data_IF_013794206068
#
_entry.id   IF_013794206068
#
_cell.length_a   1.000
_cell.length_b   1.000
_cell.length_c   1.000
_cell.angle_alpha   90.00
_cell.angle_beta   90.00
_cell.angle_gamma   90.00
#
_symmetry.space_group_name_H-M   'P 1'
#
loop_
_entity.id
_entity.type
_entity.pdbx_description
1 polymer ?
#
# COMPACT_ATOMS: atom_id res chain seq x y z
N UNK A 1 -18.23 34.03 20.12
CA UNK A 1 -19.21 33.34 19.35
C UNK A 1 -19.77 32.35 19.25
N UNK A 2 -20.74 31.82 19.50
CA UNK A 2 -21.31 30.52 20.43
C UNK A 2 -21.16 29.32 19.53
N UNK A 3 -20.45 27.90 20.35
CA UNK A 3 -20.67 26.87 20.13
C UNK A 3 -21.94 26.33 19.87
N UNK A 4 -22.61 25.64 19.13
CA UNK A 4 -23.86 24.89 19.24
C UNK A 4 -23.70 23.75 18.80
N UNK A 5 -23.18 22.85 19.64
CA UNK A 5 -23.51 21.40 19.95
C UNK A 5 -24.24 21.11 19.88
N UNK A 6 -25.31 20.64 18.73
CA UNK A 6 -26.14 19.32 18.58
C UNK A 6 -26.39 18.16 19.13
N UNK A 7 -26.35 17.36 20.53
CA UNK A 7 -25.86 16.11 20.89
C UNK A 7 -27.18 15.71 20.19
N UNK A 8 -27.65 14.63 19.88
CA UNK A 8 -28.43 13.59 19.80
C UNK A 8 -28.39 12.41 19.97
N UNK A 9 -28.48 11.72 21.50
CA UNK A 9 -27.97 10.50 22.13
C UNK A 9 -29.14 9.78 21.39
N UNK A 10 -28.71 8.13 21.08
CA UNK A 10 -29.58 7.70 20.69
C UNK A 10 -28.60 6.01 22.07
N UNK A 11 -28.98 5.66 22.47
CA UNK A 11 -28.94 4.89 23.06
C UNK A 11 -29.33 3.73 22.51
N UNK A 12 -28.68 2.45 22.14
CA UNK A 12 -28.60 1.13 21.18
C UNK A 12 -28.48 -0.17 22.48
N UNK A 13 -29.53 -0.41 23.31
CA UNK A 13 -29.10 -2.10 24.08
C UNK A 13 -29.09 -3.27 23.14
N UNK A 14 -27.81 -3.56 23.12
CA UNK A 14 -27.34 -5.02 22.67
C UNK A 14 -26.53 -5.49 23.69
N UNK A 15 -27.20 -6.88 24.02
CA UNK A 15 -26.77 -8.16 24.75
C UNK A 15 -25.30 -7.60 25.39
N UNK A 16 -25.29 -8.45 26.52
CA UNK A 16 -24.05 -7.78 27.72
C UNK A 16 -22.53 -8.11 27.70
N UNK A 17 -22.14 -7.16 27.02
CA UNK A 17 -20.72 -7.33 27.18
C UNK A 17 -20.51 -5.68 26.42
N UNK A 18 -20.50 -5.31 26.02
CA UNK A 18 -20.41 -4.00 25.29
C UNK A 18 -21.34 -2.91 25.59
N UNK A 19 -21.37 -1.53 25.89
CA UNK A 19 -22.40 -0.75 25.64
C UNK A 19 -22.01 -0.07 24.84
N UNK A 20 -22.21 0.64 23.35
CA UNK A 20 -21.38 1.17 22.43
C UNK A 20 -22.70 2.40 22.49
N UNK A 21 -21.92 3.41 22.50
CA UNK A 21 -22.99 5.02 21.89
C UNK A 21 -22.25 5.81 20.80
N UNK A 22 -23.19 6.29 19.81
CA UNK A 22 -23.03 6.71 18.59
C UNK A 22 -23.21 7.80 18.49
N UNK A 23 -21.78 9.09 18.37
CA UNK A 23 -22.17 10.55 18.35
C UNK A 23 -22.34 10.71 17.18
N UNK A 24 -23.61 11.39 17.23
CA UNK A 24 -23.66 12.31 15.37
C UNK A 24 -22.90 13.97 15.69
N UNK A 25 -21.95 14.04 14.69
CA UNK A 25 -21.51 15.94 14.63
C UNK A 25 -21.98 16.09 13.72
N UNK A 26 -22.34 17.28 13.45
CA UNK A 26 -22.88 17.97 12.13
C UNK A 26 -22.02 19.17 11.87
N UNK A 27 -21.14 19.29 11.13
CA UNK A 27 -20.26 20.03 10.66
C UNK A 27 -21.16 20.87 9.43
N UNK A 28 -21.39 22.33 9.64
CA UNK A 28 -22.09 22.87 8.23
C UNK A 28 -20.62 23.75 7.44
N UNK A 29 -20.86 23.78 6.20
CA UNK A 29 -20.09 23.60 5.66
C UNK A 29 -18.46 23.29 5.98
N UNK A 30 -18.30 21.76 5.65
CA UNK A 30 -16.76 21.32 6.37
C UNK A 30 -15.85 21.69 4.79
N UNK A 31 -14.61 21.57 5.36
CA UNK A 31 -13.57 21.71 4.69
C UNK A 31 -13.26 20.38 4.17
N UNK A 32 -13.11 20.16 3.07
CA UNK A 32 -12.61 19.02 2.77
C UNK A 32 -10.90 18.44 2.66
N UNK A 33 -10.70 17.79 2.89
CA UNK A 33 -8.92 16.98 2.79
C UNK A 33 -8.90 16.46 1.20
N UNK A 34 -7.28 17.06 0.75
CA UNK A 34 -7.21 16.60 -0.77
C UNK A 34 -5.86 15.98 -0.63
N UNK A 35 -5.90 15.10 -1.75
CA UNK A 35 -4.48 14.81 -2.19
C UNK A 35 -3.10 15.93 -2.32
N UNK A 36 -2.27 15.72 -2.19
CA UNK A 36 -1.07 17.04 -2.71
C UNK A 36 -1.83 17.45 -3.99
N UNK A 37 -1.47 18.33 -4.33
CA UNK A 37 -1.36 19.37 -5.51
C UNK A 37 -3.05 19.11 -6.29
N UNK A 38 -4.40 18.61 -5.30
CA UNK A 38 -5.65 18.98 -6.08
C UNK A 38 -6.33 19.66 -4.95
N UNK A 39 -5.86 20.02 -4.05
CA UNK A 39 -6.37 20.96 -2.62
C UNK A 39 -5.24 20.99 -1.24
N UNK A 40 -6.41 21.40 -0.13
CA UNK A 40 -5.47 21.60 0.85
C UNK A 40 -5.75 20.06 1.81
N UNK A 41 -5.14 20.17 2.94
CA UNK A 41 -5.11 19.20 3.80
C UNK A 41 -5.86 18.91 5.12
N UNK A 42 -7.32 19.83 4.61
CA UNK A 42 -7.95 20.32 5.89
C UNK A 42 -8.35 18.96 7.06
N UNK A 43 -7.93 19.01 8.32
CA UNK A 43 -8.56 18.10 9.00
C UNK A 43 -9.35 18.26 10.48
N UNK A 44 -10.20 17.91 11.15
CA UNK A 44 -10.63 18.09 12.24
C UNK A 44 -10.15 17.40 13.28
N UNK A 45 -10.05 17.60 14.10
CA UNK A 45 -9.94 16.99 15.67
C UNK A 45 -11.51 16.77 16.54
N UNK A 46 -11.78 15.47 16.69
CA UNK A 46 -12.74 14.94 17.49
C UNK A 46 -12.23 14.38 18.81
N UNK A 47 -12.76 15.30 19.67
CA UNK A 47 -12.88 14.45 21.05
C UNK A 47 -13.26 13.99 22.01
N UNK A 48 -13.93 12.48 22.19
CA UNK A 48 -14.83 12.11 22.84
C UNK A 48 -14.49 12.47 24.44
N UNK A 49 -15.37 12.38 25.53
CA UNK A 49 -15.29 12.76 26.81
C UNK A 49 -16.36 11.75 27.59
N UNK A 50 -16.07 10.97 28.22
CA UNK A 50 -16.97 10.11 29.47
C UNK A 50 -16.37 10.26 30.43
N UNK A 51 -17.66 10.63 31.71
CA UNK A 51 -17.43 10.39 32.82
C UNK A 51 -18.32 9.87 33.49
N UNK A 52 -17.88 9.27 34.22
CA UNK A 52 -18.62 8.40 34.75
C UNK A 52 -19.49 8.82 35.99
N UNK A 53 -20.02 8.09 36.87
CA UNK A 53 -21.07 8.91 38.09
C UNK A 53 -20.78 8.81 39.39
N UNK A 54 -19.02 8.81 39.63
CA UNK A 54 -18.21 8.96 40.76
C UNK A 54 -17.56 10.10 40.17
N UNK A 55 -17.55 10.81 38.67
CA UNK A 55 -16.93 11.48 38.70
C UNK A 55 -15.67 11.47 37.42
N UNK A 56 -15.49 10.51 37.53
CA UNK A 56 -13.87 10.12 36.78
C UNK A 56 -13.93 10.22 35.21
N UNK A 57 -13.21 11.13 34.86
CA UNK A 57 -13.41 11.03 33.51
C UNK A 57 -12.21 10.31 32.51
N UNK A 58 -12.38 10.26 31.25
CA UNK A 58 -11.83 9.62 29.85
C UNK A 58 -12.19 10.20 29.09
N UNK A 59 -10.99 10.62 27.72
CA UNK A 59 -11.23 11.06 26.59
C UNK A 59 -10.39 10.63 25.79
N UNK A 60 -11.31 10.95 24.89
CA UNK A 60 -10.35 10.04 23.30
C UNK A 60 -10.36 11.25 22.39
N UNK A 61 -9.28 11.35 21.56
CA UNK A 61 -8.83 12.54 20.45
C UNK A 61 -8.81 11.19 19.35
N UNK A 62 -9.15 11.95 18.23
CA UNK A 62 -8.77 11.30 17.36
C UNK A 62 -8.80 12.58 15.85
N UNK A 63 -7.77 12.67 14.88
CA UNK A 63 -8.09 13.18 14.35
C UNK A 63 -8.02 12.59 12.81
N UNK A 64 -9.17 13.79 11.85
CA UNK A 64 -9.40 13.12 10.83
C UNK A 64 -9.42 14.01 9.31
N UNK A 65 -9.39 13.59 8.00
CA UNK A 65 -10.21 14.77 7.34
C UNK A 65 -11.23 13.87 6.58
N UNK A 66 -12.21 14.85 6.04
CA UNK A 66 -13.71 14.79 5.55
C UNK A 66 -13.12 14.69 3.96
N UNK A 67 -13.59 13.58 3.33
CA UNK A 67 -13.46 13.29 2.02
C UNK A 67 -14.26 11.96 1.76
N UNK A 68 -14.45 11.97 0.20
CA UNK A 68 -15.23 10.51 -0.18
C UNK A 68 -14.02 10.45 -1.49
N UNK A 69 -13.89 8.91 -0.90
CA UNK A 69 -12.95 8.74 -2.30
C UNK A 69 -13.72 7.08 -2.88
N UNK A 70 -13.52 6.72 -3.96
CA UNK A 70 -13.76 5.46 -5.08
C UNK A 70 -12.81 4.96 -5.78
N UNK A 71 -12.55 3.91 -5.60
CA UNK A 71 -11.98 3.33 -6.89
C UNK A 71 -12.72 2.88 -8.37
N UNK A 72 -12.54 3.40 -8.99
CA UNK A 72 -14.16 3.84 -10.15
C UNK A 72 -13.29 2.25 -11.36
N UNK A 73 -14.15 1.89 -11.37
CA UNK A 73 -14.22 0.94 -12.52
C UNK A 73 -15.27 0.68 -13.26
N UNK A 74 -14.79 1.21 -14.57
CA UNK A 74 -16.11 1.30 -16.14
C UNK A 74 -15.08 0.87 -17.04
N UNK A 75 -16.32 0.05 -17.79
CA UNK A 75 -15.83 -0.65 -19.29
C UNK A 75 -15.89 0.44 -20.46
N UNK A 76 -14.92 0.23 -21.18
CA UNK A 76 -14.65 1.40 -22.39
C UNK A 76 -14.04 0.35 -23.35
N UNK A 77 -13.45 1.35 -24.23
CA UNK A 77 -13.04 0.77 -25.67
C UNK A 77 -11.57 0.25 -25.57
N UNK A 78 -11.14 0.48 -24.13
CA UNK A 78 -9.67 -0.30 -23.62
C UNK A 78 -10.01 -1.02 -22.91
N UNK A 79 -10.82 -1.85 -22.12
CA UNK A 79 -11.28 -2.73 -21.09
C UNK A 79 -11.66 -2.30 -20.46
N UNK A 80 -11.55 -2.28 -18.88
CA UNK A 80 -12.50 -2.14 -17.55
C UNK A 80 -11.30 -0.98 -16.50
N UNK A 81 -11.33 0.60 -16.61
CA UNK A 81 -10.85 1.06 -15.99
C UNK A 81 -10.62 0.69 -14.65
N UNK A 82 -9.27 1.59 -14.00
CA UNK A 82 -9.15 1.57 -12.88
C UNK A 82 -8.40 2.91 -12.66
N UNK A 83 -9.41 3.19 -11.88
CA UNK A 83 -9.11 5.03 -11.38
C UNK A 83 -9.61 5.66 -9.80
N UNK A 84 -9.05 6.42 -9.12
CA UNK A 84 -9.01 6.69 -7.61
C UNK A 84 -9.62 8.07 -8.21
N UNK A 85 -10.83 8.02 -7.37
CA UNK A 85 -11.51 9.38 -7.12
C UNK A 85 -11.89 9.83 -6.20
N UNK A 86 -11.10 11.05 -6.05
CA UNK A 86 -11.50 11.84 -4.34
C UNK A 86 -12.46 12.78 -4.40
N UNK A 87 -13.25 12.96 -3.53
CA UNK A 87 -14.15 14.30 -3.71
C UNK A 87 -14.81 14.70 -4.98
N UNK A 88 -15.23 13.22 -5.55
CA UNK A 88 -15.52 13.72 -7.08
C UNK A 88 -14.81 14.18 -8.10
N UNK A 89 -13.23 14.42 -8.15
CA UNK A 89 -12.18 14.60 -8.84
C UNK A 89 -11.66 13.36 -8.88
N UNK A 90 -11.32 12.77 -10.57
CA UNK A 90 -10.29 11.69 -10.83
C UNK A 90 -8.81 11.80 -10.57
N UNK A 91 -8.18 11.31 -9.77
CA UNK A 91 -6.48 11.29 -9.53
C UNK A 91 -5.50 10.73 -10.07
N UNK A 92 -4.83 11.36 -11.11
CA UNK A 92 -3.70 10.40 -11.92
C UNK A 92 -2.98 9.75 -10.45
N UNK A 93 -3.00 8.67 -10.16
CA UNK A 93 -1.43 8.39 -9.20
C UNK A 93 -0.46 8.64 -9.76
N UNK A 94 0.56 8.87 -8.66
CA UNK A 94 1.96 9.39 -9.27
C UNK A 94 2.55 9.01 -7.63
N UNK A 95 3.49 8.00 -7.86
CA UNK A 95 3.89 7.08 -6.77
C UNK A 95 5.34 5.87 -6.61
N UNK A 96 5.32 5.42 -5.60
CA UNK A 96 6.26 4.46 -5.49
C UNK A 96 5.57 3.46 -4.29
N UNK A 97 6.19 2.11 -4.69
CA UNK A 97 5.67 0.84 -3.39
C UNK A 97 6.77 1.26 -2.09
N UNK A 98 6.38 1.45 -1.43
CA UNK A 98 6.77 1.73 0.31
C UNK A 98 7.17 0.28 0.70
N UNK A 99 8.54 -0.06 0.88
CA UNK A 99 9.21 -1.57 1.46
C UNK A 99 9.77 -0.57 2.81
N UNK A 100 9.92 -1.50 4.40
CA UNK A 100 10.34 -0.80 4.93
C UNK A 100 11.56 -0.05 4.94
N UNK A 101 11.67 1.13 5.92
CA UNK A 101 12.41 2.26 6.00
C UNK A 101 13.46 2.07 6.48
N UNK A 102 13.87 0.73 7.43
CA UNK A 102 15.01 0.69 8.12
C UNK A 102 14.85 -0.88 8.58
N UNK A 103 16.22 -1.66 8.29
CA UNK A 103 16.13 -2.99 8.53
C UNK A 103 15.96 -3.20 10.46
N UNK A 104 15.91 -2.07 11.11
CA UNK A 104 15.46 -2.31 12.52
C UNK A 104 14.42 -0.96 12.71
N UNK A 105 12.98 -1.01 12.02
CA UNK A 105 11.66 -0.20 12.73
C UNK A 105 11.62 0.70 13.89
N UNK A 106 12.78 0.28 15.11
CA UNK A 106 13.05 0.83 15.74
C UNK A 106 13.44 2.54 15.79
N UNK A 107 14.43 2.31 14.93
CA UNK A 107 15.32 3.44 14.28
C UNK A 107 14.36 4.35 13.59
N UNK A 108 13.24 4.36 13.05
CA UNK A 108 12.38 5.23 12.47
C UNK A 108 11.73 5.92 13.42
N UNK A 109 12.26 7.17 13.42
CA UNK A 109 11.16 8.38 14.12
C UNK A 109 10.41 9.35 13.31
N UNK A 110 9.56 9.82 13.70
CA UNK A 110 8.72 11.06 13.00
C UNK A 110 9.41 12.15 12.13
N UNK A 111 10.73 12.32 12.30
CA UNK A 111 11.46 13.35 11.74
C UNK A 111 11.62 12.39 10.43
N UNK A 112 12.36 11.43 10.43
CA UNK A 112 12.99 10.33 9.31
C UNK A 112 11.53 9.90 8.53
N UNK A 113 10.34 9.90 8.97
CA UNK A 113 9.24 9.32 8.19
C UNK A 113 8.58 10.75 7.60
N UNK A 114 8.92 11.96 8.27
CA UNK A 114 8.44 13.00 7.71
C UNK A 114 9.63 13.79 6.71
N UNK A 115 10.81 13.31 6.78
CA UNK A 115 12.18 13.51 5.56
C UNK A 115 11.60 12.88 4.20
N UNK A 116 11.14 11.66 4.17
CA UNK A 116 11.14 10.51 3.43
C UNK A 116 9.60 10.55 2.31
N UNK A 117 8.28 10.84 3.20
CA UNK A 117 7.19 11.19 2.88
C UNK A 117 7.36 12.99 2.26
N UNK A 118 8.28 14.04 2.45
CA UNK A 118 8.58 15.32 2.16
C UNK A 118 9.38 15.17 0.71
N UNK A 119 10.50 14.28 1.08
CA UNK A 119 11.33 13.62 -0.70
C UNK A 119 10.22 13.28 -1.82
N UNK A 120 8.83 12.50 -1.13
CA UNK A 120 8.02 11.83 -1.47
C UNK A 120 7.50 12.90 -2.87
N UNK A 121 6.72 13.95 -1.76
CA UNK A 121 5.79 14.87 -2.15
C UNK A 121 6.34 15.85 -3.00
N UNK A 122 8.02 16.40 -2.73
CA UNK A 122 8.76 17.25 -3.38
C UNK A 122 9.46 16.59 -5.01
N UNK A 123 9.13 15.53 -4.89
CA UNK A 123 9.33 14.91 -6.71
C UNK A 123 7.92 14.37 -7.42
N UNK A 124 6.68 15.18 -6.59
CA UNK A 124 5.58 15.33 -6.91
C UNK A 124 4.70 14.14 -6.87
N UNK A 125 5.36 13.37 -6.01
CA UNK A 125 4.32 12.17 -5.89
C UNK A 125 2.82 12.31 -4.63
N UNK A 126 1.84 12.01 -5.27
CA UNK A 126 0.67 12.25 -4.90
C UNK A 126 -0.28 10.75 -3.54
N UNK A 127 1.19 9.29 -4.13
CA UNK A 127 0.44 8.20 -3.56
C UNK A 127 1.37 7.25 -2.92
N UNK A 128 1.78 6.49 -2.38
CA UNK A 128 2.34 5.61 -1.89
C UNK A 128 1.57 4.58 -1.69
N UNK A 129 2.60 3.11 -1.58
CA UNK A 129 1.67 1.90 -1.92
C UNK A 129 2.66 1.32 -0.62
N UNK A 130 2.08 1.38 0.77
CA UNK A 130 2.29 0.46 1.79
C UNK A 130 2.44 -1.19 1.15
N UNK A 131 3.64 -1.57 1.05
CA UNK A 131 4.00 -2.81 0.36
C UNK A 131 3.42 -4.07 1.71
N UNK A 132 2.73 -4.97 0.99
CA UNK A 132 2.41 -6.26 1.99
C UNK A 132 3.59 -6.98 2.27
N UNK A 133 4.58 -7.39 2.01
CA UNK A 133 5.67 -7.61 2.38
C UNK A 133 6.58 -6.76 3.21
N UNK A 134 6.13 -5.92 3.85
CA UNK A 134 6.78 -5.22 5.00
C UNK A 134 5.94 -5.76 6.20
N UNK A 135 5.67 -4.31 6.83
CA UNK A 135 4.98 -4.15 8.15
C UNK A 135 4.00 -2.70 8.18
N UNK A 136 2.94 -2.65 9.06
CA UNK A 136 1.96 -1.82 9.19
C UNK A 136 2.92 -0.30 9.95
N UNK A 137 2.75 0.34 9.24
CA UNK A 137 3.80 1.72 9.95
C UNK A 137 2.90 1.76 10.77
N UNK A 138 4.01 2.91 11.89
CA UNK A 138 3.75 3.38 13.05
C UNK A 138 2.52 4.73 12.52
N UNK A 139 1.89 4.84 13.63
CA UNK A 139 0.94 6.01 13.48
C UNK A 139 1.92 7.41 12.98
N UNK A 140 2.55 7.81 13.78
CA UNK A 140 3.03 8.88 12.76
C UNK A 140 3.31 9.35 11.51
N UNK A 141 3.33 7.95 10.70
CA UNK A 141 3.17 7.98 9.26
C UNK A 141 2.01 7.59 8.51
N UNK A 142 1.16 7.31 9.30
CA UNK A 142 0.00 7.63 8.68
C UNK A 142 -0.42 9.07 9.08
N UNK A 143 -0.46 10.08 10.32
CA UNK A 143 0.17 11.10 10.50
C UNK A 143 0.36 12.34 9.29
N UNK A 144 1.78 11.89 9.29
CA UNK A 144 2.24 12.86 8.35
C UNK A 144 1.84 12.47 7.05
N UNK A 145 1.45 11.44 6.51
CA UNK A 145 0.70 11.34 5.53
C UNK A 145 -0.40 12.09 4.97
N UNK A 146 -1.41 12.39 5.93
CA UNK A 146 -2.55 12.84 6.00
C UNK A 146 -2.03 14.19 5.81
N UNK A 147 -1.33 15.09 6.76
CA UNK A 147 -0.62 16.11 6.72
C UNK A 147 0.14 16.80 5.29
N UNK A 148 0.41 15.83 4.74
CA UNK A 148 1.43 16.44 3.13
C UNK A 148 0.69 15.82 1.93
N UNK A 149 -1.25 15.26 2.54
CA UNK A 149 -1.72 14.56 1.19
C UNK A 149 -1.24 13.40 0.36
N UNK A 150 -0.65 12.68 0.50
CA UNK A 150 -0.21 11.59 0.10
C UNK A 150 -0.77 10.44 0.17
N UNK A 151 -2.02 10.41 -0.65
CA UNK A 151 -2.66 9.03 -1.03
C UNK A 151 -1.57 7.47 -0.43
N UNK A 152 -2.72 6.93 0.46
CA UNK A 152 -2.08 5.44 1.03
C UNK A 152 -2.66 4.29 -0.14
N UNK A 153 -2.05 3.65 -0.62
CA UNK A 153 -2.45 2.40 -1.14
C UNK A 153 -1.87 1.29 0.31
N UNK A 154 -3.28 0.86 0.90
CA UNK A 154 -2.54 -0.02 2.38
C UNK A 154 -2.35 -1.65 1.72
N UNK A 155 -1.87 -2.22 1.69
CA UNK A 155 -1.87 -3.74 1.26
C UNK A 155 -1.83 -3.99 2.80
N UNK A 156 -2.30 -5.41 3.12
CA UNK A 156 -2.48 -6.27 4.70
C UNK A 156 -1.41 -7.09 3.88
N UNK A 157 -0.94 -7.63 5.14
CA UNK A 157 0.82 -8.05 5.22
C UNK A 157 0.71 -9.74 4.43
N UNK A 158 0.20 -9.54 3.46
CA UNK A 158 0.43 -11.13 3.20
C UNK A 158 1.37 -10.68 1.43
N UNK A 159 2.07 -11.31 1.31
CA UNK A 159 3.17 -11.28 -0.12
C UNK A 159 3.65 -12.60 -0.52
N UNK A 160 3.60 -12.75 -2.26
CA UNK A 160 4.54 -13.21 -3.10
C UNK A 160 4.59 -14.89 -2.11
N UNK A 161 3.40 -15.82 -1.39
CA UNK A 161 3.33 -16.79 -0.50
C UNK A 161 1.79 -17.17 -0.85
N UNK A 162 1.59 -18.80 -0.83
CA UNK A 162 0.28 -19.26 -0.50
C UNK A 162 0.17 -19.43 1.11
N UNK A 163 -1.11 -18.75 1.44
CA UNK A 163 -0.88 -18.70 2.99
C UNK A 163 -1.61 -20.20 3.01
N UNK A 164 -1.78 -20.24 4.25
CA UNK A 164 -2.28 -21.84 4.79
C UNK A 164 -3.81 -21.54 4.98
N UNK A 165 -4.77 -22.34 4.04
CA UNK A 165 -6.13 -22.94 4.51
C UNK A 165 -6.57 -23.00 5.19
N UNK A 166 -6.27 -23.23 6.74
CA UNK A 166 -6.69 -23.67 7.77
C UNK A 166 -7.81 -22.91 8.85
N UNK A 167 -8.52 -22.91 9.40
CA UNK A 167 -9.45 -22.13 9.83
C UNK A 167 -9.19 -21.48 10.58
N UNK A 168 -8.05 -21.85 11.54
CA UNK A 168 -7.38 -20.90 12.89
C UNK A 168 -6.77 -19.70 12.24
N UNK A 169 -5.49 -19.68 10.84
CA UNK A 169 -4.85 -19.25 10.32
C UNK A 169 -6.00 -17.93 9.73
N UNK A 170 -7.11 -18.57 8.75
CA UNK A 170 -8.20 -17.82 8.41
C UNK A 170 -8.63 -16.59 9.46
N UNK A 171 -9.19 -17.16 10.82
CA UNK A 171 -9.37 -16.35 12.17
C UNK A 171 -8.40 -15.24 12.69
N UNK A 172 -7.43 -15.90 13.12
CA UNK A 172 -6.43 -14.82 13.18
C UNK A 172 -6.16 -13.74 12.19
N UNK A 173 -6.28 -14.13 10.79
CA UNK A 173 -5.78 -12.96 9.68
C UNK A 173 -6.74 -12.14 10.01
N UNK A 174 -8.09 -12.42 10.12
CA UNK A 174 -9.05 -11.33 10.28
C UNK A 174 -8.89 -10.85 11.78
N UNK A 175 -9.26 -11.52 12.63
CA UNK A 175 -8.24 -10.71 13.57
C UNK A 175 -7.66 -9.45 13.50
N UNK A 176 -6.74 -10.04 13.07
CA UNK A 176 -5.04 -8.85 12.54
C UNK A 176 -5.85 -7.73 12.10
N UNK A 177 -6.93 -7.93 10.40
CA UNK A 177 -7.51 -6.94 9.58
C UNK A 177 -7.93 -5.98 10.90
N UNK A 178 -8.89 -6.63 11.69
CA UNK A 178 -10.30 -6.28 12.52
C UNK A 178 -9.22 -4.77 13.31
N UNK A 179 -7.89 -5.63 13.77
CA UNK A 179 -7.31 -4.64 14.68
C UNK A 179 -6.55 -3.15 14.00
N UNK A 180 -6.05 -3.58 12.66
CA UNK A 180 -5.31 -2.82 11.49
C UNK A 180 -6.50 -1.80 11.41
N UNK A 181 -7.82 -2.17 10.47
CA UNK A 181 -8.79 -1.32 10.03
C UNK A 181 -9.38 -0.31 11.27
N UNK A 182 -9.53 -1.13 12.36
CA UNK A 182 -9.93 -0.19 13.29
C UNK A 182 -9.25 0.83 13.86
N UNK A 183 -7.53 0.71 13.86
CA UNK A 183 -6.36 1.82 14.13
C UNK A 183 -6.17 2.30 12.77
N UNK A 184 -6.69 2.46 11.70
CA UNK A 184 -6.03 3.15 10.86
C UNK A 184 -7.31 3.97 9.92
N UNK A 185 -8.32 3.35 10.23
CA UNK A 185 -9.71 3.88 9.57
C UNK A 185 -10.02 5.44 9.31
N UNK A 186 -9.38 6.34 10.72
CA UNK A 186 -9.37 7.41 10.80
C UNK A 186 -8.57 8.43 9.94
N UNK A 187 -7.82 7.83 9.03
CA UNK A 187 -6.63 8.46 8.18
C UNK A 187 -7.33 8.52 7.10
N UNK A 188 -7.85 10.11 6.55
CA UNK A 188 -7.78 10.24 5.05
C UNK A 188 -7.38 10.40 4.01
N UNK A 189 -5.86 9.53 4.34
CA UNK A 189 -4.92 9.61 3.34
C UNK A 189 -5.38 7.88 2.61
N UNK A 190 -5.22 7.26 3.39
CA UNK A 190 -5.84 5.70 3.08
C UNK A 190 -6.83 5.51 1.80
N UNK A 191 -7.30 5.50 0.90
CA UNK A 191 -7.65 5.56 -0.52
C UNK A 191 -8.20 3.66 -0.88
N UNK A 192 -7.34 3.02 -0.36
CA UNK A 192 -7.94 1.65 -0.49
C UNK A 192 -7.10 0.65 0.41
N UNK A 193 -7.79 -0.20 0.44
CA UNK A 193 -7.22 -1.65 1.18
C UNK A 193 -6.65 -2.67 0.42
N UNK A 194 -5.60 -3.15 0.26
CA UNK A 194 -5.38 -4.23 -0.65
C UNK A 194 -5.21 -5.70 0.00
N UNK A 195 -5.88 -6.63 -0.59
CA UNK A 195 -5.75 -7.86 0.85
C UNK A 195 -3.96 -8.34 0.13
N UNK A 196 -3.36 -8.31 -0.60
CA UNK A 196 -2.36 -8.79 -0.22
C UNK A 196 -1.12 -8.52 -1.94
N UNK A 197 0.09 -8.61 -1.94
CA UNK A 197 0.87 -8.59 -3.02
C UNK A 197 1.22 -9.79 -3.76
N UNK A 198 1.07 -9.91 -4.78
CA UNK A 198 1.48 -11.11 -5.75
C UNK A 198 1.29 -12.46 -5.93
N UNK A 199 -0.15 -12.95 -4.47
CA UNK A 199 -0.27 -14.49 -4.35
C UNK A 199 -0.97 -14.90 -5.66
N UNK A 200 -2.13 -14.12 -6.06
CA UNK A 200 -2.85 -14.66 -7.52
C UNK A 200 -2.01 -14.93 -8.46
N UNK A 201 -1.19 -13.84 -9.01
CA UNK A 201 -0.72 -13.64 -10.08
C UNK A 201 0.55 -14.69 -9.86
N UNK A 202 1.31 -14.98 -8.48
CA UNK A 202 2.35 -16.12 -8.53
C UNK A 202 1.89 -17.46 -8.57
N UNK A 203 0.16 -17.61 -8.13
CA UNK A 203 -0.34 -18.98 -8.51
C UNK A 203 -0.91 -19.49 -9.43
N UNK A 204 -1.15 -18.41 -10.42
CA UNK A 204 -1.29 -18.51 -12.02
C UNK A 204 -0.13 -18.29 -12.45
N UNK A 205 0.59 -17.38 -12.68
CA UNK A 205 1.33 -17.14 -13.60
C UNK A 205 3.26 -17.70 -13.36
N UNK A 206 3.71 -18.10 -12.24
CA UNK A 206 4.86 -18.09 -11.95
C UNK A 206 5.60 -19.61 -11.56
N UNK A 207 6.72 -20.26 -11.32
CA UNK A 207 6.77 -20.95 -11.03
C UNK A 207 6.38 -22.66 -10.31
N UNK A 208 5.10 -21.53 -9.33
CA UNK A 208 4.02 -21.74 -8.74
C UNK A 208 2.92 -23.05 -9.72
N UNK A 209 2.99 -22.50 -10.54
CA UNK A 209 2.19 -23.53 -11.30
C UNK A 209 2.80 -25.46 -11.10
N UNK A 210 4.23 -24.99 -11.23
CA UNK A 210 4.78 -26.32 -11.25
C UNK A 210 4.29 -27.12 -10.02
N UNK A 211 4.58 -26.68 -8.99
CA UNK A 211 3.73 -26.91 -7.63
C UNK A 211 2.16 -27.17 -7.96
N UNK A 212 1.60 -26.53 -8.26
CA UNK A 212 0.06 -26.99 -8.68
C UNK A 212 0.00 -28.37 -9.00
N UNK A 213 0.73 -28.38 -10.31
CA UNK A 213 1.04 -30.02 -10.71
C UNK A 213 0.91 -31.29 -9.64
N UNK A 214 2.23 -30.90 -9.06
CA UNK A 214 2.55 -31.76 -8.39
C UNK A 214 1.33 -32.11 -6.96
N UNK A 215 1.01 -31.11 -6.39
CA UNK A 215 -0.45 -31.23 -5.48
C UNK A 215 -1.59 -32.41 -5.98
N UNK A 216 -1.57 -32.06 -7.40
CA UNK A 216 -2.66 -32.54 -7.89
C UNK A 216 -4.08 -31.18 -7.89
N UNK A 217 -5.45 -31.98 -8.83
CA UNK A 217 -6.11 -30.88 -8.65
C UNK A 217 -6.92 -30.97 -7.74
N UNK A 218 -7.03 -31.71 -6.94
CA UNK A 218 -8.24 -31.36 -5.75
C UNK A 218 -7.70 -30.65 -4.45
N UNK A 219 -6.13 -30.77 -4.54
CA UNK A 219 -5.29 -29.84 -3.66
C UNK A 219 -5.51 -28.76 -4.07
N UNK A 220 -5.49 -28.41 -4.97
CA UNK A 220 -5.04 -27.03 -5.72
C UNK A 220 -6.15 -26.38 -5.99
N UNK A 221 -7.35 -26.88 -6.09
CA UNK A 221 -8.98 -26.38 -6.03
C UNK A 221 -8.90 -26.10 -4.50
N UNK A 222 -8.83 -26.20 -3.48
CA UNK A 222 -8.33 -26.52 -2.07
C UNK A 222 -7.95 -24.93 -1.70
N UNK A 223 -6.56 -24.91 -2.42
CA UNK A 223 -5.86 -23.40 -2.52
C UNK A 223 -6.56 -22.45 -2.98
N UNK A 224 -6.88 -22.70 -3.91
CA UNK A 224 -7.77 -21.31 -4.57
C UNK A 224 -8.56 -20.81 -4.04
N UNK A 225 -9.66 -21.92 -3.49
CA UNK A 225 -10.79 -21.52 -2.99
C UNK A 225 -10.66 -20.97 -1.49
N UNK A 226 -9.26 -21.02 -0.45
CA UNK A 226 -8.54 -21.20 0.38
C UNK A 226 -7.94 -19.56 0.26
N UNK A 227 -7.36 -19.08 -0.56
CA UNK A 227 -6.77 -17.65 -1.35
C UNK A 227 -8.25 -16.56 -1.80
N UNK A 228 -8.96 -17.00 -2.34
CA UNK A 228 -10.10 -16.32 -2.55
C UNK A 228 -11.61 -16.28 -1.13
N UNK A 229 -11.32 -17.11 -0.35
CA UNK A 229 -12.16 -16.55 0.79
C UNK A 229 -11.17 -15.58 1.55
N UNK A 230 -9.71 -16.09 1.47
CA UNK A 230 -9.45 -14.96 2.86
C UNK A 230 -9.38 -13.94 2.15
N UNK A 231 -9.11 -13.64 0.50
CA UNK A 231 -8.58 -12.28 0.28
C UNK A 231 -9.73 -11.85 -0.29
N UNK A 232 -10.77 -12.15 -0.97
CA UNK A 232 -12.32 -12.05 -1.83
C UNK A 232 -13.31 -12.19 -0.67
N UNK A 233 -13.36 -12.84 0.63
CA UNK A 233 -14.90 -12.67 1.21
C UNK A 233 -13.97 -12.54 2.55
N UNK A 234 -12.93 -12.76 3.14
CA UNK A 234 -12.96 -12.51 4.64
C UNK A 234 -12.41 -10.73 4.98
N UNK A 235 -11.07 -10.88 4.67
CA UNK A 235 -10.80 -9.07 4.39
C UNK A 235 -11.54 -7.86 4.37
N UNK A 236 -12.01 -8.50 2.92
CA UNK A 236 -13.16 -8.07 2.51
C UNK A 236 -14.40 -7.02 3.20
N UNK A 237 -14.77 -8.40 3.82
CA UNK A 237 -15.91 -8.08 4.97
C UNK A 237 -15.52 -7.24 6.14
N UNK A 238 -14.08 -7.67 6.18
CA UNK A 238 -13.70 -6.56 7.35
C UNK A 238 -13.28 -5.54 7.20
N UNK A 239 -12.77 -5.14 6.19
CA UNK A 239 -12.97 -3.25 5.17
C UNK A 239 -14.51 -2.99 5.58
N UNK A 240 -15.40 -3.64 4.59
CA UNK A 240 -16.13 -2.75 4.74
C UNK A 240 -17.39 -2.92 5.95
N UNK A 241 -16.83 -3.65 6.68
CA UNK A 241 -17.47 -3.56 8.25
C UNK A 241 -17.14 -2.46 9.44
N UNK A 242 -16.07 -2.13 9.43
CA UNK A 242 -14.93 -1.49 10.07
C UNK A 242 -14.47 -0.11 9.49
N UNK A 243 -14.41 0.26 7.68
CA UNK A 243 -14.00 0.87 7.24
C UNK A 243 -14.68 0.91 5.58
N UNK A 244 -16.09 0.78 5.85
CA UNK A 244 -17.07 0.98 4.45
C UNK A 244 -16.95 1.99 3.88
N UNK A 245 -16.19 2.80 3.89
CA UNK A 245 -15.99 4.33 2.85
C UNK A 245 -14.55 4.52 2.43
N UNK A 246 -14.30 3.79 2.64
CA UNK A 246 -12.65 3.53 1.45
C UNK A 246 -13.03 1.73 0.70
N UNK A 247 -12.87 1.99 -0.41
CA UNK A 247 -12.68 0.34 -1.55
C UNK A 247 -11.57 -0.29 -0.55
N UNK A 248 -11.92 -1.84 -1.08
CA UNK A 248 -11.02 -3.05 -1.01
C UNK A 248 -10.59 -3.56 -2.37
N UNK A 249 -9.38 -3.65 -2.59
CA UNK A 249 -8.90 -4.77 -3.67
C UNK A 249 -8.60 -5.92 -3.20
N UNK A 250 -8.66 -7.11 -3.73
CA UNK A 250 -8.63 -8.22 -3.68
C UNK A 250 -7.15 -8.31 -3.31
N UNK A 251 -6.51 -8.18 -4.80
CA UNK A 251 -4.99 -8.78 -4.68
C UNK A 251 -4.18 -7.72 -6.16
N UNK A 252 -2.77 -7.42 -5.52
CA UNK A 252 -1.96 -6.66 -6.60
C UNK A 252 -1.12 -7.37 -7.32
N UNK A 253 -0.67 -7.78 -7.97
CA UNK A 253 -1.60 -7.51 -9.20
C UNK A 253 -3.07 -8.16 -9.27
N UNK A 254 -4.16 -7.14 -9.91
CA UNK A 254 -5.08 -8.07 -9.94
C UNK A 254 -6.22 -7.63 -10.79
N UNK A 255 -7.58 -8.44 -10.52
CA UNK A 255 -8.65 -8.11 -11.45
C UNK A 255 -10.23 -7.76 -10.35
N UNK A 256 -9.66 -8.09 -9.38
CA UNK A 256 -10.79 -8.74 -8.16
C UNK A 256 -11.49 -9.79 -8.29
N UNK A 257 -10.32 -10.77 -8.49
CA UNK A 257 -10.79 -12.09 -9.23
C UNK A 257 -12.14 -12.29 -10.02
N UNK A 258 -12.23 -11.41 -11.38
CA UNK A 258 -13.00 -11.38 -12.37
C UNK A 258 -12.41 -12.21 -13.31
N UNK A 259 -11.09 -12.47 -13.46
CA UNK A 259 -10.47 -12.96 -14.27
C UNK A 259 -8.82 -13.09 -13.98
N UNK A 260 -7.89 -13.14 -14.89
CA UNK A 260 -6.50 -14.12 -14.34
C UNK A 260 -6.14 -13.09 -13.67
N UNK A 261 -4.97 -12.39 -12.82
CA UNK A 261 -3.95 -11.22 -12.43
C UNK A 261 -3.51 -11.25 -13.54
N UNK A 262 -3.27 -9.84 -13.27
CA UNK A 262 -1.82 -8.93 -13.66
C UNK A 262 -2.26 -8.87 -15.66
N UNK A 263 -3.46 -8.29 -16.18
CA UNK A 263 -4.04 -8.31 -17.27
C UNK A 263 -3.80 -6.62 -17.33
N UNK A 264 -3.50 -6.18 -18.82
CA UNK A 264 -3.23 -5.01 -19.66
C UNK A 264 -4.40 -3.85 -19.37
N UNK A 265 -5.55 -4.67 -19.74
CA UNK A 265 -6.46 -4.34 -19.98
C UNK A 265 -7.71 -4.18 -18.81
N UNK A 266 -7.61 -4.62 -17.55
CA UNK A 266 -8.15 -4.93 -16.51
C UNK A 266 -7.76 -4.71 -14.88
N UNK A 267 -7.88 -4.00 -14.29
CA UNK A 267 -7.23 -3.95 -12.92
C UNK A 267 -6.19 -3.19 -13.13
N UNK A 268 -5.46 -3.44 -11.83
CA UNK A 268 -3.66 -3.61 -11.75
C UNK A 268 -2.70 -4.37 -12.70
N UNK A 269 -1.35 -4.01 -12.93
CA UNK A 269 -0.54 -4.73 -13.38
C UNK A 269 0.93 -3.94 -12.51
N UNK A 270 1.49 -5.35 -12.90
CA UNK A 270 3.17 -5.27 -12.51
C UNK A 270 3.56 -5.84 -13.31
N UNK A 271 4.72 -4.87 -14.02
CA UNK A 271 5.43 -5.34 -15.24
C UNK A 271 7.17 -4.96 -14.93
N UNK A 272 7.71 -6.49 -14.96
CA UNK A 272 8.80 -6.69 -14.55
C UNK A 272 9.64 -7.28 -15.52
N UNK A 273 9.27 -7.05 -16.73
CA UNK A 273 9.81 -8.07 -17.87
C UNK A 273 11.16 -6.82 -18.10
N UNK A 274 11.25 -5.82 -17.90
CA UNK A 274 12.40 -4.88 -18.27
C UNK A 274 13.97 -5.07 -16.82
N UNK A 275 13.17 -4.79 -15.64
CA UNK A 275 14.03 -5.00 -14.60
C UNK A 275 14.35 -6.75 -14.10
N UNK A 276 13.13 -7.26 -14.03
CA UNK A 276 13.00 -8.88 -13.49
C UNK A 276 13.53 -9.65 -14.84
N UNK A 277 12.94 -10.44 -14.82
CA UNK A 277 12.74 -11.75 -15.99
C UNK A 277 14.08 -11.36 -16.83
N UNK A 278 13.49 -11.25 -18.31
CA UNK A 278 14.33 -11.57 -19.11
C UNK A 278 15.46 -9.87 -19.95
N UNK A 279 15.18 -9.21 -18.44
CA UNK A 279 16.18 -7.93 -18.72
C UNK A 279 15.81 -6.86 -20.16
N UNK A 280 14.59 -6.76 -20.21
CA UNK A 280 14.29 -6.14 -21.89
C UNK A 280 14.43 -4.81 -21.98
N UNK A 281 15.20 -3.83 -22.53
CA UNK A 281 15.01 -3.06 -23.50
C UNK A 281 14.23 -2.05 -22.67
N UNK A 282 14.40 -0.96 -21.89
CA UNK A 282 13.92 0.25 -21.09
C UNK A 282 12.72 0.57 -22.30
N UNK A 283 12.99 0.49 -23.33
CA UNK A 283 12.17 1.30 -24.20
C UNK A 283 10.92 0.49 -24.46
N UNK A 284 11.18 -0.91 -23.94
CA UNK A 284 9.55 -1.90 -23.50
C UNK A 284 8.52 -0.98 -22.68
N UNK A 285 8.85 -0.45 -22.13
CA UNK A 285 7.80 0.31 -20.82
C UNK A 285 6.72 1.45 -22.06
N UNK A 286 7.63 1.40 -22.92
CA UNK A 286 6.33 2.27 -24.52
C UNK A 286 5.29 1.41 -25.01
N UNK A 287 5.55 -0.15 -24.53
CA UNK A 287 4.76 -0.92 -25.45
C UNK A 287 3.99 -1.31 -24.20
N UNK A 288 3.60 -0.80 -23.29
CA UNK A 288 2.78 -1.37 -22.19
C UNK A 288 2.19 -0.55 -21.27
N UNK A 289 0.70 -0.46 -21.84
CA UNK A 289 -0.08 0.51 -21.69
C UNK A 289 -1.30 0.29 -20.89
N UNK A 290 -0.73 -0.41 -19.39
CA UNK A 290 -2.06 -0.96 -18.63
C UNK A 290 -3.11 0.10 -18.23
N UNK A 291 -4.37 -0.53 -17.35
CA UNK A 291 -5.34 0.26 -16.76
C UNK A 291 -5.06 1.19 -15.62
N UNK A 292 -3.73 0.18 -14.70
CA UNK A 292 -3.36 0.95 -13.44
C UNK A 292 -1.64 0.00 -13.78
N UNK A 293 -0.61 0.85 -14.13
CA UNK A 293 0.93 0.08 -13.26
C UNK A 293 1.09 0.57 -11.71
N UNK A 294 0.64 -1.09 -10.86
CA UNK A 294 1.15 -0.55 -9.37
C UNK A 294 2.83 -1.20 -9.17
N UNK A 295 2.87 -1.87 -10.05
CA UNK A 295 4.65 -1.67 -10.03
C UNK A 295 5.28 -2.12 -11.40
N UNK A 296 6.51 -1.50 -11.22
CA UNK A 296 7.31 -1.37 -12.25
C UNK A 296 8.72 -0.56 -11.62
N UNK A 297 9.99 -0.96 -12.54
CA UNK A 297 10.77 -0.03 -12.17
C UNK A 297 12.75 -0.43 -13.09
N UNK A 298 13.63 0.02 -12.32
CA UNK A 298 14.74 -0.18 -12.56
C UNK A 298 15.84 0.22 -11.55
N UNK A 299 16.13 -1.02 -10.85
CA UNK A 299 17.47 -0.59 -9.73
C UNK A 299 18.05 0.60 -10.22
N UNK A 300 18.61 1.40 -9.41
CA UNK A 300 19.81 1.91 -9.40
C UNK A 300 20.62 1.93 -8.13
N UNK A 301 21.79 2.44 -8.27
CA UNK A 301 22.89 2.94 -7.13
C UNK A 301 22.32 3.91 -6.39
N UNK A 302 22.74 4.41 -4.75
CA UNK A 302 22.07 5.34 -4.48
C UNK A 302 23.11 6.12 -5.12
N UNK A 303 22.95 7.40 -4.32
CA UNK A 303 23.36 8.67 -4.78
C UNK A 303 25.60 8.23 -4.31
N UNK A 304 25.80 9.32 -4.58
CA UNK A 304 27.25 9.07 -4.17
C UNK A 304 27.56 9.41 -2.68
N UNK A 305 26.70 10.42 -2.43
CA UNK A 305 26.78 11.12 -1.12
C UNK A 305 26.95 9.73 0.16
N UNK A 306 25.42 8.55 -0.34
CA UNK A 306 25.18 7.46 0.12
C UNK A 306 25.95 6.58 0.46
N UNK A 307 26.98 6.28 -1.29
CA UNK A 307 27.54 5.42 -1.41
C UNK A 307 28.92 5.50 -0.58
N UNK A 308 29.46 7.02 -0.23
CA UNK A 308 30.44 7.30 0.30
C UNK A 308 30.52 7.43 2.10
N UNK A 309 28.96 6.85 2.15
CA UNK A 309 28.40 6.84 3.74
C UNK A 309 28.78 5.91 4.22
N UNK A 310 29.30 3.95 3.64
CA UNK A 310 29.09 3.18 4.06
C UNK A 310 30.75 2.56 2.92
N UNK A 311 31.36 2.99 1.87
CA UNK A 311 32.30 2.20 1.21
C UNK A 311 33.39 3.38 1.19
N UNK A 312 34.84 2.88 1.09
CA UNK A 312 35.70 3.44 1.10
C UNK A 312 36.43 3.47 -0.55
N UNK A 313 37.37 4.43 -0.55
CA UNK A 313 37.95 4.97 -2.22
C UNK A 313 38.12 3.21 -2.77
N UNK A 314 38.80 2.53 -2.07
CA UNK A 314 38.88 1.52 -2.89
C UNK A 314 37.87 0.80 -2.98
N UNK A 315 36.83 0.63 -2.34
CA UNK A 315 35.44 -0.29 -2.55
C UNK A 315 34.45 -0.15 -3.91
N UNK A 316 35.00 1.26 -4.77
CA UNK A 316 34.32 1.99 -5.69
C UNK A 316 34.20 1.21 -6.76
N UNK A 317 33.82 0.15 -6.74
CA UNK A 317 33.85 -0.79 -7.75
C UNK A 317 32.43 -1.79 -7.90
N UNK A 318 31.40 -1.58 -8.52
CA UNK A 318 30.33 -2.60 -8.39
C UNK A 318 30.43 -4.15 -7.88
N UNK A 319 31.44 -4.23 -8.56
CA UNK A 319 31.95 -6.03 -8.20
C UNK A 319 32.79 -6.28 -6.89
N UNK A 320 33.15 -5.27 -5.75
CA UNK A 320 33.39 -4.87 -4.58
C UNK A 320 33.18 -5.73 -3.75
N UNK A 321 33.52 -6.13 -2.42
CA UNK A 321 32.83 -7.03 -1.39
C UNK A 321 32.13 -6.31 -0.78
N UNK A 322 32.31 -4.92 -0.75
CA UNK A 322 30.99 -3.99 -0.07
C UNK A 322 30.16 -3.49 -0.97
N UNK A 323 30.10 -3.20 -1.88
CA UNK A 323 28.84 -3.34 -3.04
C UNK A 323 27.94 -4.85 -3.33
N UNK A 324 29.20 -5.42 -3.39
CA UNK A 324 28.37 -7.12 -3.38
C UNK A 324 27.37 -7.32 -1.77
N UNK A 325 27.61 -6.82 -0.65
CA UNK A 325 27.01 -7.08 0.06
C UNK A 325 25.50 -6.28 0.33
N UNK A 326 25.64 -4.99 -0.13
CA UNK A 326 24.51 -3.93 -0.36
C UNK A 326 23.84 -4.43 -1.44
N UNK A 327 23.82 -5.28 -2.52
CA UNK A 327 22.97 -5.95 -3.11
C UNK A 327 22.52 -7.24 -3.19
N UNK A 328 20.85 -6.98 -3.18
CA UNK A 328 20.31 -8.21 -2.60
C UNK A 328 19.57 -8.69 -3.84
N UNK A 329 19.32 -8.45 -4.64
CA UNK A 329 18.28 -8.73 -5.74
C UNK A 329 19.11 -9.98 -6.66
N UNK A 330 18.32 -10.55 -6.98
CA UNK A 330 18.72 -11.92 -7.36
C UNK A 330 20.00 -12.70 -7.62
N UNK A 331 19.94 -12.94 -5.89
CA UNK A 331 21.13 -13.65 -4.82
C UNK A 331 22.72 -12.97 -5.10
N UNK A 332 22.34 -11.17 -5.39
CA UNK A 332 23.42 -10.66 -5.76
C UNK A 332 24.21 -10.23 -7.09
N UNK A 333 23.22 -10.75 -7.92
CA UNK A 333 23.13 -10.84 -9.33
C UNK A 333 23.43 -8.84 -10.14
N UNK A 334 22.35 -8.75 -9.02
CA UNK A 334 21.81 -7.26 -9.36
C UNK A 334 22.83 -6.48 -9.58
N UNK A 335 24.21 -5.99 -9.10
CA UNK A 335 25.32 -5.07 -10.09
C UNK A 335 25.33 -5.43 -11.19
N UNK A 336 25.60 -6.63 -11.65
CA UNK A 336 25.76 -6.85 -13.36
C UNK A 336 24.48 -6.95 -13.98
N UNK A 337 23.32 -6.52 -13.75
CA UNK A 337 22.20 -6.22 -14.67
C UNK A 337 22.28 -4.75 -14.78
N UNK A 338 22.58 -3.80 -13.20
CA UNK A 338 22.46 -2.31 -13.25
C UNK A 338 23.62 -2.17 -14.68
N UNK A 339 24.80 -2.65 -14.50
CA UNK A 339 25.98 -2.73 -15.13
C UNK A 339 25.53 -3.09 -17.12
N UNK A 340 24.47 -4.21 -17.21
CA UNK A 340 24.19 -4.41 -18.72
C UNK A 340 22.95 -3.34 -19.13
N UNK A 341 22.34 -2.34 -18.33
CA UNK A 341 21.57 -1.43 -18.67
C UNK A 341 22.55 0.22 -18.74
N UNK A 342 23.62 -0.09 -17.91
CA UNK A 342 24.23 1.25 -18.13
C UNK A 342 25.20 1.07 -19.06
N UNK A 343 25.64 0.32 -19.50
CA UNK A 343 26.32 -0.03 -20.98
C UNK A 343 25.71 0.13 -21.64
N UNK A 344 24.28 -0.77 -22.15
CA UNK A 344 22.84 -0.43 -23.41
C UNK A 344 22.46 1.13 -23.69
N UNK A 345 22.50 1.71 -22.40
CA UNK A 345 21.87 3.53 -22.40
C UNK A 345 23.30 4.28 -22.58
N UNK A 346 24.20 4.09 -22.16
CA UNK A 346 25.53 5.16 -22.28
C UNK A 346 26.71 4.67 -22.80
N UNK A 347 26.95 3.36 -22.98
CA UNK A 347 27.88 2.85 -22.96
C UNK A 347 29.22 2.47 -21.76
N UNK A 348 30.41 2.34 -21.67
CA UNK A 348 31.21 1.72 -20.77
C UNK A 348 31.42 3.06 -19.92
N UNK A 349 31.52 3.00 -18.67
CA UNK A 349 31.04 4.02 -17.59
C UNK A 349 32.92 3.44 -17.59
N UNK A 350 33.36 5.37 -16.99
CA UNK A 350 35.29 5.58 -16.86
C UNK A 350 35.52 5.36 -15.77
N UNK A 351 34.32 5.64 -14.98
CA UNK A 351 34.90 5.67 -13.02
C UNK A 351 33.77 4.88 -12.67
N UNK A 352 33.58 4.57 -11.27
CA UNK A 352 32.65 4.33 -10.40
C UNK A 352 31.45 5.36 -10.56
N UNK A 353 31.89 6.94 -10.87
CA UNK A 353 30.91 8.19 -10.38
C UNK A 353 30.33 8.53 -11.86
N UNK A 354 30.75 7.96 -12.66
CA UNK A 354 30.05 8.22 -14.21
C UNK A 354 29.15 7.23 -14.51
#
# INVERSE_FOLDING_TARGET
MGKKSANSLRTRWSIPARTGWDLAVRIAEPKRWFPAGYGTQDRYTFVAKVRDADGDSQQIKRVTGLRSVELRRQQDQWGKSMEFVVNGIPIFAKGANLIPLESFPNRVDRARIRSILEDARDANMNMLRVWGGGYYQDDDFYDVADELGIMLWQDFMFASAVPPNTVEYRENSRLEAIDQVKRLRDHPSIVVWCGNNEVQTGWENWGWVDFKKDVGPEESSLIERGMTTLFGSILRGVVNTYDGDVPYWATSPGTDFDTDANQVDNGDMHYWQVWGGPALPVTEYLNVTPRFMSEYGLQSFPDMRTVRAFAEPGDMDPESPVMRVHQKFDKGNGNKRLMLYIRRQFGEPKDFES
#
